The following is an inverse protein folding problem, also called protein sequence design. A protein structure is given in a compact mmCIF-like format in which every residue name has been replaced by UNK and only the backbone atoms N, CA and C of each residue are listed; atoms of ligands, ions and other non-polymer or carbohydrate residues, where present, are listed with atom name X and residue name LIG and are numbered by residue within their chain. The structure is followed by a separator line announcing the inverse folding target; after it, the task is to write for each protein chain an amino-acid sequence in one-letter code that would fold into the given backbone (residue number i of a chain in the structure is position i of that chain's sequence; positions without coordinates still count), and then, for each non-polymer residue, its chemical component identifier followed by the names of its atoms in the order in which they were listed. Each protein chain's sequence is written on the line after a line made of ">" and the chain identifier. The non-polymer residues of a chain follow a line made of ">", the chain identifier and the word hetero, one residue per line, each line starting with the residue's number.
data_IF_632154505515
#
_entry.id   IF_632154505515
#
_cell.length_a   1.000
_cell.length_b   1.000
_cell.length_c   1.000
_cell.angle_alpha   90.00
_cell.angle_beta   90.00
_cell.angle_gamma   90.00
#
_symmetry.space_group_name_H-M   'P 1'
#
loop_
_entity.id
_entity.type
_entity.pdbx_description
1 polymer ?
#
# COMPACT_ATOMS: atom_id res chain seq x y z
N UNK A 1 -16.17 -11.44 -31.07
CA UNK A 1 -16.86 -12.55 -31.25
C UNK A 1 -18.32 -12.47 -32.00
N UNK A 2 -18.90 -11.22 -30.89
CA UNK A 2 -20.46 -10.92 -31.54
C UNK A 2 -21.04 -11.84 -30.53
N UNK A 3 -20.84 -12.80 -30.00
CA UNK A 3 -21.91 -13.64 -29.15
C UNK A 3 -22.47 -12.60 -27.77
N UNK A 4 -21.82 -11.39 -27.04
CA UNK A 4 -22.40 -10.60 -26.48
C UNK A 4 -22.38 -9.52 -26.58
N UNK A 5 -23.81 -8.67 -26.50
CA UNK A 5 -23.08 -7.07 -26.68
C UNK A 5 -22.67 -6.14 -26.12
N UNK A 6 -22.33 -5.07 -26.11
CA UNK A 6 -21.30 -4.10 -25.60
C UNK A 6 -22.10 -3.90 -24.10
N UNK A 7 -22.94 -3.69 -23.91
CA UNK A 7 -23.77 -3.39 -22.82
C UNK A 7 -23.93 -4.41 -21.89
N UNK A 8 -23.86 -5.71 -22.05
CA UNK A 8 -24.20 -6.92 -21.73
C UNK A 8 -22.51 -7.39 -21.10
N UNK A 9 -21.54 -7.17 -21.84
CA UNK A 9 -19.98 -7.13 -21.53
C UNK A 9 -19.53 -5.94 -20.60
N UNK A 10 -20.25 -4.59 -20.32
CA UNK A 10 -19.94 -3.92 -19.70
C UNK A 10 -20.73 -4.72 -18.21
N UNK A 11 -21.87 -4.78 -18.15
CA UNK A 11 -22.83 -5.74 -17.10
C UNK A 11 -21.69 -6.95 -16.38
N UNK A 12 -20.88 -7.44 -17.35
CA UNK A 12 -19.49 -8.51 -16.59
C UNK A 12 -18.71 -7.90 -16.16
N UNK A 13 -18.24 -7.01 -16.17
CA UNK A 13 -17.55 -6.22 -15.83
C UNK A 13 -17.38 -5.51 -14.61
N UNK A 14 -18.78 -4.96 -14.30
CA UNK A 14 -19.35 -4.33 -13.28
C UNK A 14 -19.66 -5.54 -12.51
N UNK A 15 -20.49 -6.36 -12.52
CA UNK A 15 -20.42 -7.78 -11.69
C UNK A 15 -19.40 -8.32 -11.45
N UNK A 16 -18.49 -8.40 -11.62
CA UNK A 16 -16.74 -8.63 -11.72
C UNK A 16 -16.51 -8.03 -10.30
N UNK A 17 -16.65 -6.09 -10.42
CA UNK A 17 -16.29 -5.33 -9.75
C UNK A 17 -17.02 -5.34 -8.43
N UNK A 18 -18.05 -5.91 -8.76
CA UNK A 18 -18.91 -5.95 -7.46
C UNK A 18 -18.73 -7.55 -6.37
N UNK A 19 -17.93 -8.60 -7.00
CA UNK A 19 -17.75 -9.45 -6.75
C UNK A 19 -16.29 -9.31 -5.75
N UNK A 20 -15.87 -8.12 -6.66
CA UNK A 20 -14.28 -7.57 -5.71
C UNK A 20 -14.46 -7.15 -4.38
N UNK A 21 -15.16 -6.40 -4.44
CA UNK A 21 -16.16 -5.03 -3.49
C UNK A 21 -16.72 -6.10 -2.34
N UNK A 22 -17.08 -7.67 -2.59
CA UNK A 22 -17.59 -8.73 -0.89
C UNK A 22 -16.65 -9.34 -1.05
N UNK A 23 -15.24 -9.70 -1.30
CA UNK A 23 -14.60 -10.97 -1.27
C UNK A 23 -14.37 -10.02 0.69
N UNK A 24 -14.20 -11.05 1.28
CA UNK A 24 -13.94 -10.73 2.62
C UNK A 24 -12.69 -12.01 3.16
N UNK A 25 -12.06 -11.43 4.23
CA UNK A 25 -11.07 -12.61 5.38
C UNK A 25 -12.13 -12.74 6.30
N UNK A 26 -11.98 -14.15 6.88
CA UNK A 26 -11.77 -13.92 8.49
C UNK A 26 -10.86 -14.06 9.12
N UNK A 27 -11.28 -12.37 9.83
CA UNK A 27 -10.28 -11.51 10.61
C UNK A 27 -11.00 -11.66 11.96
N UNK A 28 -10.08 -11.25 13.14
CA UNK A 28 -10.40 -11.10 14.64
C UNK A 28 -10.98 -9.77 14.57
N UNK A 29 -12.11 -9.99 15.39
CA UNK A 29 -12.78 -8.33 15.51
C UNK A 29 -11.59 -7.34 16.14
N UNK A 30 -10.49 -7.60 17.06
CA UNK A 30 -9.41 -6.44 17.23
C UNK A 30 -9.23 -5.90 15.43
N UNK A 31 -8.76 -6.78 14.93
CA UNK A 31 -8.22 -5.87 13.29
C UNK A 31 -9.11 -5.73 12.77
N UNK A 32 -10.31 -5.78 13.01
CA UNK A 32 -11.78 -4.91 11.86
C UNK A 32 -11.57 -3.87 12.48
N UNK A 33 -11.80 -3.51 14.19
CA UNK A 33 -11.60 -2.64 14.86
C UNK A 33 -10.66 -1.29 14.16
N UNK A 34 -9.49 -1.77 14.04
CA UNK A 34 -7.92 -0.81 13.55
C UNK A 34 -8.63 -0.58 12.48
N UNK A 35 -9.24 -1.19 10.80
CA UNK A 35 -8.70 -0.77 9.98
C UNK A 35 -10.52 -0.55 9.47
N UNK A 36 -11.34 -0.67 10.56
CA UNK A 36 -13.05 0.27 10.59
C UNK A 36 -13.62 -0.42 9.34
N UNK A 37 -13.51 -1.90 9.03
CA UNK A 37 -14.33 -2.51 8.23
C UNK A 37 -13.26 -3.70 8.03
N UNK A 38 -13.20 -4.51 6.84
CA UNK A 38 -12.61 -5.44 6.36
C UNK A 38 -12.36 -5.32 5.11
N UNK A 39 -11.27 -4.61 5.12
CA UNK A 39 -10.90 -4.56 3.38
C UNK A 39 -9.62 -5.96 3.16
N UNK A 40 -9.58 -5.96 1.88
CA UNK A 40 -8.91 -6.90 1.25
C UNK A 40 -7.60 -6.70 0.52
N UNK A 41 -7.65 -5.61 -0.10
CA UNK A 41 -6.70 -4.94 -0.54
C UNK A 41 -6.78 -5.06 -1.86
N UNK A 42 -7.61 -5.53 -2.46
CA UNK A 42 -8.15 -5.86 -3.67
C UNK A 42 -7.27 -5.05 -5.08
N UNK A 43 -6.37 -5.34 -6.00
CA UNK A 43 -5.89 -4.45 -6.94
C UNK A 43 -5.89 -5.01 -8.01
N UNK A 44 -6.39 -3.79 -8.98
CA UNK A 44 -6.51 -3.95 -10.13
C UNK A 44 -5.22 -3.17 -11.01
N UNK A 45 -4.73 -3.44 -12.52
CA UNK A 45 -3.51 -2.53 -12.89
C UNK A 45 -4.33 -2.19 -14.20
N UNK A 46 -4.40 -1.44 -14.85
CA UNK A 46 -4.97 -0.83 -16.02
C UNK A 46 -3.73 0.06 -16.86
N UNK A 47 -3.60 0.10 -18.18
CA UNK A 47 -2.43 1.05 -18.83
C UNK A 47 -1.44 0.51 -19.00
N UNK A 48 -0.28 0.82 -19.25
CA UNK A 48 1.25 0.38 -19.01
C UNK A 48 1.33 0.41 -20.43
N UNK A 49 2.76 0.24 -20.66
CA UNK A 49 3.31 -0.45 -22.16
C UNK A 49 4.24 -2.00 -22.32
N UNK A 50 3.73 -2.08 -23.14
CA UNK A 50 4.46 -3.28 -23.60
C UNK A 50 5.65 -3.46 -23.79
N UNK A 51 6.21 -4.79 -23.94
CA UNK A 51 7.56 -5.39 -23.82
C UNK A 51 8.38 -4.41 -24.92
N UNK A 52 6.82 -4.25 -26.53
CA UNK A 52 7.42 -4.31 -27.76
C UNK A 52 7.16 -2.44 -28.21
N UNK A 53 6.94 -1.88 -26.73
CA UNK A 53 7.26 -0.34 -26.51
C UNK A 53 5.56 -0.15 -26.88
N UNK A 54 4.27 -0.83 -27.90
CA UNK A 54 3.30 -0.32 -27.24
C UNK A 54 2.00 -0.21 -26.39
N UNK A 55 2.03 0.97 -26.28
CA UNK A 55 0.05 0.92 -25.62
C UNK A 55 -0.62 -0.05 -25.07
N UNK A 56 -0.79 -0.44 -23.91
CA UNK A 56 -1.45 -1.95 -23.30
C UNK A 56 -2.86 -1.44 -23.04
N UNK A 57 -3.30 -0.12 -23.88
CA UNK A 57 -4.68 -0.15 -23.62
C UNK A 57 -5.67 -0.58 -24.70
N UNK A 58 -6.58 -0.88 -23.92
CA UNK A 58 -7.78 -1.98 -24.51
C UNK A 58 -9.48 -1.24 -24.01
N UNK A 59 -10.52 -1.46 -25.45
CA UNK A 59 -11.88 -1.35 -24.50
C UNK A 59 -11.85 -1.69 -23.33
N UNK A 60 -11.41 -3.09 -22.51
CA UNK A 60 -11.13 -3.63 -22.06
C UNK A 60 -10.80 -2.74 -20.23
N UNK A 61 -10.05 -1.60 -20.79
CA UNK A 61 -9.32 -0.39 -19.85
C UNK A 61 -10.22 0.14 -19.82
N UNK A 62 -11.11 0.41 -20.59
CA UNK A 62 -12.12 1.71 -20.86
C UNK A 62 -13.48 1.28 -19.81
N UNK A 63 -13.88 -0.20 -19.90
CA UNK A 63 -14.82 -0.55 -19.37
C UNK A 63 -14.89 -0.85 -17.88
N UNK A 64 -13.28 -0.93 -17.35
CA UNK A 64 -12.89 -1.06 -15.69
C UNK A 64 -13.19 0.65 -15.79
N UNK A 65 -12.94 1.55 -16.14
CA UNK A 65 -12.93 2.70 -15.83
C UNK A 65 -14.14 2.99 -15.55
N UNK A 66 -15.20 2.49 -16.72
CA UNK A 66 -16.60 3.22 -16.49
C UNK A 66 -17.42 2.38 -15.31
N UNK A 67 -16.77 1.26 -14.93
CA UNK A 67 -17.13 0.66 -13.48
C UNK A 67 -17.36 1.65 -12.28
N UNK A 68 -16.61 2.91 -12.38
CA UNK A 68 -16.61 3.69 -11.66
C UNK A 68 -17.86 4.77 -11.69
N UNK A 69 -18.34 4.88 -12.80
CA UNK A 69 -19.79 5.57 -13.30
C UNK A 69 -20.72 5.18 -12.95
N UNK A 70 -20.73 3.46 -13.24
CA UNK A 70 -21.63 2.94 -13.18
C UNK A 70 -21.93 2.53 -11.58
N UNK A 71 -20.75 1.94 -10.61
CA UNK A 71 -21.21 1.50 -9.42
C UNK A 71 -20.71 2.89 -8.15
N UNK A 72 -20.07 3.24 -8.50
CA UNK A 72 -19.73 4.82 -8.01
C UNK A 72 -18.27 4.69 -7.26
N UNK A 73 -17.36 5.10 -6.30
CA UNK A 73 -16.25 5.18 -5.95
C UNK A 73 -16.45 4.19 -4.47
N UNK A 74 -15.39 3.53 -4.48
CA UNK A 74 -15.15 2.45 -3.59
C UNK A 74 -13.65 2.76 -3.34
N UNK A 75 -13.52 2.31 -1.98
CA UNK A 75 -12.01 1.84 -1.58
C UNK A 75 -11.01 0.63 -2.23
N UNK A 76 -12.33 0.00 -2.97
CA UNK A 76 -11.64 -1.36 -3.14
C UNK A 76 -12.66 -1.92 -4.52
N UNK A 77 -11.82 -2.72 -5.68
CA UNK A 77 -10.30 -2.83 -5.58
C UNK A 77 -9.65 -1.42 -6.02
N UNK A 78 -8.43 -1.34 -5.52
CA UNK A 78 -7.62 -0.17 -5.85
C UNK A 78 -7.25 -0.45 -7.19
N UNK A 79 -7.96 0.51 -8.07
CA UNK A 79 -7.79 0.94 -9.47
C UNK A 79 -6.77 1.72 -9.84
N UNK A 80 -5.40 1.08 -10.09
CA UNK A 80 -3.90 1.69 -10.45
C UNK A 80 -4.10 1.61 -11.84
N UNK A 81 -3.54 2.92 -12.37
CA UNK A 81 -3.28 2.84 -13.97
C UNK A 81 -1.94 3.35 -14.16
N UNK A 82 -0.85 2.53 -14.64
CA UNK A 82 0.00 2.09 -15.26
C UNK A 82 0.45 3.37 -15.80
N UNK A 83 0.96 4.56 -15.94
CA UNK A 83 1.30 5.66 -16.21
C UNK A 83 2.27 5.76 -17.30
N UNK A 84 2.31 6.05 -18.58
CA UNK A 84 3.36 5.98 -19.35
C UNK A 84 3.04 7.52 -20.31
N UNK A 85 4.22 8.02 -20.76
CA UNK A 85 3.45 9.43 -21.87
C UNK A 85 3.12 8.95 -22.76
N UNK A 86 3.31 7.33 -23.56
CA UNK A 86 2.87 6.58 -24.43
C UNK A 86 1.33 6.26 -24.85
N UNK A 87 0.49 6.71 -23.61
CA UNK A 87 -0.44 6.24 -23.22
C UNK A 87 -1.17 7.19 -24.31
N UNK A 88 -2.53 6.33 -25.09
CA UNK A 88 -3.58 7.49 -25.31
C UNK A 88 -4.03 8.44 -25.12
N UNK A 89 -4.35 9.08 -25.99
CA UNK A 89 -4.79 10.71 -25.25
C UNK A 89 -5.95 10.81 -24.57
N UNK A 90 -6.83 10.27 -25.40
CA UNK A 90 -8.44 9.73 -25.03
C UNK A 90 -8.49 9.27 -23.81
N UNK A 91 -7.62 8.39 -23.56
CA UNK A 91 -7.73 7.35 -22.17
C UNK A 91 -6.81 8.03 -20.97
N UNK A 92 -6.11 9.21 -21.53
CA UNK A 92 -5.20 9.95 -20.24
C UNK A 92 -6.57 11.13 -19.91
N UNK A 93 -7.36 11.50 -21.08
CA UNK A 93 -8.18 12.53 -20.68
C UNK A 93 -9.70 11.71 -20.19
N UNK A 94 -9.68 10.81 -20.28
CA UNK A 94 -11.55 9.70 -19.44
C UNK A 94 -10.43 9.61 -18.03
N UNK A 95 -9.14 9.11 -17.98
CA UNK A 95 -8.48 8.33 -16.60
C UNK A 95 -8.75 10.08 -15.76
N UNK A 96 -8.36 11.32 -16.27
CA UNK A 96 -8.70 12.29 -15.85
C UNK A 96 -9.55 12.63 -15.36
N UNK A 97 -10.64 13.10 -16.27
CA UNK A 97 -12.23 13.05 -15.43
C UNK A 97 -12.81 12.58 -14.29
N UNK A 98 -12.32 11.03 -14.60
CA UNK A 98 -12.42 10.37 -13.23
C UNK A 98 -12.10 10.28 -12.30
N UNK A 99 -10.90 10.76 -12.19
CA UNK A 99 -10.10 11.12 -11.05
C UNK A 99 -10.70 12.03 -10.33
N UNK A 100 -11.37 13.62 -10.79
CA UNK A 100 -11.72 14.22 -10.69
C UNK A 100 -13.20 14.11 -9.91
N UNK A 101 -14.04 13.39 -10.34
CA UNK A 101 -15.56 13.58 -10.34
C UNK A 101 -15.65 12.00 -9.24
N UNK A 102 -14.25 10.78 -9.13
CA UNK A 102 -14.81 9.94 -8.27
C UNK A 102 -13.55 9.73 -7.38
N UNK A 103 -12.48 10.16 -7.00
CA UNK A 103 -11.07 10.07 -6.70
C UNK A 103 -11.17 8.30 -5.59
N UNK A 104 -11.39 7.66 -6.87
CA UNK A 104 -11.31 6.33 -6.71
C UNK A 104 -10.04 5.43 -7.29
N UNK A 105 -9.35 6.38 -7.90
CA UNK A 105 -8.26 5.44 -8.59
C UNK A 105 -6.70 6.24 -8.26
N UNK A 106 -5.30 5.17 -8.41
CA UNK A 106 -3.88 5.70 -8.24
C UNK A 106 -3.12 5.79 -9.68
N UNK A 107 -2.02 6.35 -9.93
CA UNK A 107 -1.06 6.43 -10.85
C UNK A 107 -0.04 6.08 -10.56
N UNK A 108 0.34 5.00 -10.91
CA UNK A 108 1.96 4.67 -11.21
C UNK A 108 2.56 5.05 -12.28
N UNK A 109 4.17 5.47 -12.07
CA UNK A 109 4.44 5.67 -13.21
C UNK A 109 5.46 4.54 -14.38
N UNK A 110 4.76 4.07 -14.87
CA UNK A 110 5.30 2.87 -15.85
C UNK A 110 6.34 3.33 -16.42
N UNK A 111 6.52 4.05 -16.69
CA UNK A 111 7.54 4.36 -17.75
C UNK A 111 9.33 4.54 -16.83
N UNK A 112 9.18 4.76 -15.28
CA UNK A 112 10.36 4.66 -14.31
C UNK A 112 10.36 3.33 -13.32
N UNK A 113 8.70 2.68 -13.45
CA UNK A 113 8.84 1.67 -12.48
C UNK A 113 9.19 0.02 -13.34
N UNK A 114 9.33 -0.05 -14.51
CA UNK A 114 9.57 -0.74 -16.01
C UNK A 114 11.10 -1.05 -15.66
N UNK A 115 12.05 0.47 -15.41
CA UNK A 115 13.40 -0.11 -15.65
C UNK A 115 14.00 -0.83 -13.93
N UNK A 116 12.85 -1.07 -12.95
CA UNK A 116 13.12 -1.88 -12.09
C UNK A 116 13.04 -2.91 -12.18
N UNK A 117 11.28 -3.34 -12.37
CA UNK A 117 10.70 -4.49 -12.69
C UNK A 117 10.47 -5.09 -13.56
N UNK A 118 10.93 -5.00 -14.73
CA UNK A 118 10.52 -5.42 -15.86
C UNK A 118 9.51 -4.63 -16.67
N UNK A 119 8.83 -5.99 -17.42
CA UNK A 119 7.21 -5.65 -18.60
C UNK A 119 6.16 -6.28 -17.46
N UNK A 120 6.39 -7.42 -16.22
CA UNK A 120 4.99 -8.31 -15.68
C UNK A 120 5.25 -7.95 -14.42
N UNK A 121 4.87 -6.72 -13.97
CA UNK A 121 4.63 -6.36 -12.82
C UNK A 121 3.23 -6.03 -12.25
N UNK A 122 2.99 -5.89 -11.22
CA UNK A 122 1.88 -5.04 -10.36
C UNK A 122 2.13 -4.18 -9.35
N UNK A 123 1.35 -3.63 -9.14
CA UNK A 123 1.01 -2.80 -7.96
C UNK A 123 0.61 -3.33 -7.18
N UNK A 124 0.89 -4.01 -5.70
CA UNK A 124 -0.31 -4.31 -4.51
C UNK A 124 -0.21 -3.45 -3.82
N UNK A 125 -1.95 -3.14 -3.74
CA UNK A 125 -2.24 -2.26 -2.60
C UNK A 125 -2.39 -0.84 -2.85
N UNK A 126 -1.04 0.08 -2.38
CA UNK A 126 -1.02 0.93 -2.82
C UNK A 126 -0.14 1.73 -3.75
N UNK A 127 1.76 1.21 -3.53
CA UNK A 127 2.64 1.31 -4.17
C UNK A 127 3.40 0.42 -3.78
N UNK A 128 3.28 -0.80 -3.76
CA UNK A 128 4.19 -1.81 -3.59
C UNK A 128 4.56 -2.34 -5.04
N UNK A 129 5.15 -2.48 -5.50
CA UNK A 129 5.76 -2.94 -7.22
C UNK A 129 6.05 -4.31 -6.31
N UNK A 130 5.34 -5.25 -7.83
CA UNK A 130 5.85 -6.63 -7.64
C UNK A 130 6.13 -7.45 -8.66
N UNK A 131 7.17 -8.56 -9.29
CA UNK A 131 7.27 -8.91 -10.71
C UNK A 131 5.67 -10.10 -10.50
N UNK A 132 4.97 -10.39 -11.02
CA UNK A 132 3.65 -11.38 -10.52
C UNK A 132 4.56 -12.59 -10.34
N UNK A 133 4.28 -13.30 -9.97
CA UNK A 133 4.40 -14.66 -9.47
C UNK A 133 5.92 -15.33 -9.19
N UNK A 134 6.81 -14.09 -9.44
CA UNK A 134 7.72 -13.67 -9.04
C UNK A 134 8.07 -13.48 -7.65
N UNK A 135 7.64 -12.73 -7.21
CA UNK A 135 8.69 -11.82 -6.00
C UNK A 135 7.05 -11.47 -5.00
N UNK A 136 7.19 -11.65 -4.01
CA UNK A 136 6.37 -11.30 -2.85
C UNK A 136 7.42 -10.26 -1.79
N UNK A 137 6.10 -9.77 -1.43
CA UNK A 137 6.24 -8.33 -0.47
C UNK A 137 5.54 -8.38 1.08
N UNK A 138 6.23 -8.54 2.07
CA UNK A 138 5.33 -8.21 3.04
C UNK A 138 5.50 -6.75 4.08
N UNK A 139 4.12 -6.45 3.91
CA UNK A 139 3.84 -5.33 4.76
C UNK A 139 3.90 -5.29 6.11
N UNK A 140 4.39 -5.61 7.71
CA UNK A 140 4.31 -5.80 8.41
C UNK A 140 3.06 -4.78 9.56
N UNK A 141 3.95 -3.69 9.28
CA UNK A 141 3.57 -2.30 10.48
C UNK A 141 4.35 -1.07 9.79
N UNK A 142 3.69 0.28 9.96
CA UNK A 142 4.09 1.53 10.58
C UNK A 142 5.05 1.51 11.42
N UNK A 143 6.26 2.14 11.80
CA UNK A 143 6.62 2.89 12.67
C UNK A 143 6.63 4.70 12.50
N UNK A 144 5.79 4.69 13.58
CA UNK A 144 4.93 6.50 14.56
C UNK A 144 6.04 7.22 15.10
N UNK A 145 6.67 7.80 14.25
CA UNK A 145 7.47 8.91 14.25
C UNK A 145 6.77 10.01 15.36
N UNK A 146 5.46 10.80 15.07
CA UNK A 146 5.46 11.60 16.63
C UNK A 146 5.07 10.78 17.99
N UNK A 147 4.85 9.89 17.97
CA UNK A 147 5.19 8.73 18.99
C UNK A 147 6.26 8.42 19.43
N UNK A 148 7.33 8.39 18.57
CA UNK A 148 8.58 8.15 18.79
C UNK A 148 9.42 9.86 19.60
N UNK A 149 8.63 11.19 19.05
CA UNK A 149 9.36 12.36 19.13
C UNK A 149 8.48 12.46 20.73
N UNK A 150 7.02 12.09 20.96
CA UNK A 150 7.10 12.25 22.64
C UNK A 150 7.54 11.21 23.61
N UNK A 151 8.26 10.01 23.19
CA UNK A 151 8.60 9.38 23.63
C UNK A 151 9.96 9.54 24.27
N UNK A 152 10.97 10.86 23.14
CA UNK A 152 12.08 10.85 23.09
C UNK A 152 11.91 12.40 24.69
N UNK A 153 11.15 13.09 24.06
CA UNK A 153 10.33 14.09 25.71
C UNK A 153 10.29 13.51 26.74
N UNK A 154 9.81 12.52 26.68
CA UNK A 154 9.14 11.58 27.95
C UNK A 154 10.19 10.52 28.76
N UNK A 155 11.42 11.04 28.19
CA UNK A 155 12.54 9.62 28.53
C UNK A 155 11.93 8.46 28.59
N UNK A 156 11.61 8.01 27.50
CA UNK A 156 10.93 6.50 27.11
C UNK A 156 9.38 6.23 27.40
N UNK A 157 8.80 7.24 28.62
CA UNK A 157 7.64 6.58 28.87
C UNK A 157 6.53 7.02 27.88
N UNK A 158 5.63 6.69 27.76
CA UNK A 158 4.28 6.29 27.24
C UNK A 158 3.33 7.70 27.97
N UNK A 159 2.50 8.71 27.58
CA UNK A 159 2.46 9.97 28.20
C UNK A 159 0.65 9.71 28.82
N UNK A 160 0.61 8.42 27.69
CA UNK A 160 -1.10 7.80 28.44
C UNK A 160 -1.24 6.37 29.43
N UNK A 161 -0.37 5.32 29.37
CA UNK A 161 -0.43 4.06 29.69
C UNK A 161 0.97 4.76 30.82
N UNK A 162 1.50 5.63 31.03
CA UNK A 162 2.82 5.97 31.92
C UNK A 162 3.74 4.43 31.98
N UNK A 163 3.64 3.82 30.65
CA UNK A 163 4.71 3.05 31.12
C UNK A 163 5.97 3.04 30.39
N UNK A 164 7.15 2.67 31.12
CA UNK A 164 8.56 2.56 30.12
C UNK A 164 8.57 1.72 28.84
N UNK A 165 8.62 2.24 27.63
CA UNK A 165 8.37 1.66 26.50
C UNK A 165 9.69 1.60 25.86
N UNK A 166 10.36 2.88 25.83
CA UNK A 166 12.17 3.09 24.81
C UNK A 166 12.96 2.82 26.02
N UNK A 167 13.90 3.06 25.48
CA UNK A 167 15.38 3.61 26.28
C UNK A 167 14.97 4.80 27.44
N UNK A 168 15.44 4.68 28.60
CA UNK A 168 14.88 5.50 29.70
C UNK A 168 16.12 6.32 30.04
N UNK A 169 15.97 7.61 29.92
CA UNK A 169 16.78 8.62 30.63
C UNK A 169 15.33 9.81 31.21
N UNK A 170 16.09 11.06 31.59
CA UNK A 170 15.97 12.13 32.39
C UNK A 170 14.88 12.79 31.14
N UNK A 171 13.54 13.02 31.31
CA UNK A 171 12.79 13.64 30.61
C UNK A 171 12.86 14.79 30.82
N UNK A 172 12.59 16.03 29.49
CA UNK A 172 12.73 16.99 29.02
C UNK A 172 11.28 17.42 30.18
N UNK A 173 12.01 18.70 31.11
CA UNK A 173 11.11 18.98 32.17
C UNK A 173 10.93 20.79 32.14
N UNK A 174 11.53 21.39 31.16
CA UNK A 174 11.84 22.51 30.53
C UNK A 174 10.32 23.20 30.51
N UNK A 175 10.19 24.48 30.66
CA UNK A 175 8.58 24.98 30.39
C UNK A 175 8.78 25.12 28.92
N UNK A 176 10.11 25.50 28.03
CA UNK A 176 10.25 25.67 26.54
C UNK A 176 10.93 24.51 26.19
N UNK A 177 10.71 23.71 24.78
CA UNK A 177 11.91 22.84 24.53
C UNK A 177 13.19 23.65 23.80
N UNK A 178 14.12 23.10 23.88
CA UNK A 178 15.53 23.51 23.63
C UNK A 178 15.45 22.26 22.26
N UNK A 179 15.88 22.84 21.02
CA UNK A 179 15.82 21.97 19.79
C UNK A 179 16.71 21.15 19.66
N UNK A 180 17.95 21.62 20.30
CA UNK A 180 19.30 20.41 20.14
C UNK A 180 18.99 19.56 21.35
N UNK A 181 18.30 19.82 22.77
CA UNK A 181 18.07 19.08 23.06
C UNK A 181 17.14 18.03 22.93
N UNK A 182 15.92 18.34 22.32
CA UNK A 182 15.18 17.84 21.59
C UNK A 182 15.67 16.60 20.51
N UNK A 183 16.44 17.35 19.45
CA UNK A 183 16.89 16.44 18.61
C UNK A 183 18.08 15.27 18.75
N UNK A 184 18.84 15.54 19.60
CA UNK A 184 19.62 14.65 20.20
C UNK A 184 18.93 13.59 21.14
N UNK A 185 17.62 13.72 21.69
CA UNK A 185 17.35 12.66 22.57
C UNK A 185 16.03 11.65 21.39
N UNK A 186 15.93 12.31 20.30
CA UNK A 186 14.81 12.18 19.34
C UNK A 186 16.06 11.20 18.50
N UNK A 187 16.97 11.71 18.37
CA UNK A 187 18.07 10.37 17.68
C UNK A 187 18.32 9.33 18.09
N UNK A 188 18.65 9.51 19.68
CA UNK A 188 18.66 8.29 20.58
C UNK A 188 16.95 7.16 20.52
N UNK A 189 16.48 7.84 20.52
CA UNK A 189 14.78 6.68 20.32
C UNK A 189 14.67 6.40 19.02
N UNK A 190 15.00 7.27 17.81
CA UNK A 190 15.01 6.45 16.19
C UNK A 190 16.06 5.59 16.13
N UNK A 191 17.14 5.41 16.70
CA UNK A 191 18.02 4.16 16.51
C UNK A 191 17.04 3.22 17.38
N UNK A 192 16.95 3.25 18.57
CA UNK A 192 16.09 2.34 18.67
C UNK A 192 15.03 1.75 18.31
N UNK A 193 14.19 2.40 17.97
CA UNK A 193 12.75 2.53 17.30
C UNK A 193 13.02 1.55 15.65
N UNK A 194 14.08 1.94 15.32
CA UNK A 194 14.52 1.60 13.71
C UNK A 194 15.18 -0.05 13.79
N UNK A 195 15.52 -0.25 15.20
CA UNK A 195 16.21 -1.37 15.23
C UNK A 195 15.20 -2.56 15.90
N UNK A 196 13.92 -2.12 16.92
CA UNK A 196 12.79 -2.78 16.95
C UNK A 196 11.70 -2.98 15.98
N UNK A 197 12.02 -2.53 14.86
CA UNK A 197 10.95 -2.26 13.71
C UNK A 197 11.56 -3.19 12.66
N UNK A 198 12.76 -3.49 12.65
CA UNK A 198 13.26 -4.14 11.89
C UNK A 198 13.19 -5.74 12.49
N UNK A 199 13.68 -5.53 13.93
CA UNK A 199 13.33 -6.63 14.09
C UNK A 199 12.51 -7.84 14.19
N UNK A 200 11.10 -6.48 14.72
CA UNK A 200 9.46 -7.13 14.61
C UNK A 200 9.02 -7.58 13.37
N UNK A 201 9.34 -6.79 12.53
CA UNK A 201 9.30 -7.38 10.71
C UNK A 201 10.09 -8.71 10.74
N UNK A 202 10.98 -8.49 10.97
CA UNK A 202 11.98 -9.85 10.42
C UNK A 202 11.53 -11.40 11.17
N UNK A 203 10.86 -11.05 12.59
CA UNK A 203 10.16 -11.88 13.77
C UNK A 203 8.33 -12.37 12.69
N UNK A 204 7.83 -11.72 12.20
CA UNK A 204 6.41 -11.75 11.43
C UNK A 204 6.54 -12.39 10.50
N UNK A 205 7.44 -12.03 9.39
CA UNK A 205 7.82 -13.03 8.42
C UNK A 205 8.33 -14.08 8.50
N UNK A 206 9.04 -14.51 9.82
CA UNK A 206 9.56 -15.49 9.83
C UNK A 206 8.31 -16.72 10.16
N UNK A 207 7.31 -15.85 11.34
CA UNK A 207 6.01 -16.28 11.70
C UNK A 207 5.14 -17.13 10.51
N UNK A 208 4.93 -16.16 9.84
CA UNK A 208 4.21 -16.00 8.02
C UNK A 208 5.06 -17.17 7.40
N UNK A 209 6.56 -17.62 7.23
CA UNK A 209 6.91 -19.02 6.68
C UNK A 209 6.62 -19.95 7.55
N UNK A 210 6.98 -19.97 8.46
CA UNK A 210 6.71 -20.98 9.57
C UNK A 210 5.44 -22.03 9.40
N UNK A 211 3.96 -21.01 9.45
CA UNK A 211 2.95 -21.65 9.53
C UNK A 211 2.58 -21.55 7.72
N UNK A 212 3.21 -21.69 7.08
CA UNK A 212 3.06 -21.90 6.13
C UNK A 212 1.53 -21.17 5.32
N UNK A 213 1.28 -19.83 5.41
CA UNK A 213 0.25 -18.87 5.09
C UNK A 213 0.65 -18.70 3.50
N UNK A 214 1.90 -18.09 3.26
CA UNK A 214 2.47 -18.17 2.02
C UNK A 214 2.93 -19.29 1.32
N UNK A 215 3.42 -20.42 1.81
CA UNK A 215 3.45 -21.91 0.93
C UNK A 215 2.23 -22.11 0.26
N UNK A 216 0.84 -21.40 0.83
CA UNK A 216 -0.68 -22.20 0.63
C UNK A 216 -0.63 -21.05 -0.95
N UNK A 217 -0.12 -20.08 -1.39
CA UNK A 217 -0.08 -19.00 -2.62
C UNK A 217 1.19 -19.83 -3.14
N UNK A 218 2.45 -20.49 -3.02
CA UNK A 218 3.55 -20.97 -3.87
C UNK A 218 3.25 -21.90 -4.66
N UNK A 219 1.63 -22.39 -5.06
CA UNK A 219 1.32 -23.07 -6.34
C UNK A 219 0.96 -22.06 -7.19
N UNK A 220 0.96 -20.44 -6.99
CA UNK A 220 0.88 -19.56 -8.51
C UNK A 220 2.41 -18.78 -8.41
N UNK A 221 2.75 -19.41 -7.31
CA UNK A 221 4.00 -18.83 -7.57
C UNK A 221 5.26 -19.28 -7.93
N UNK A 222 6.79 -18.52 -8.63
CA UNK A 222 8.01 -19.65 -8.59
C UNK A 222 8.35 -20.18 -7.47
N UNK A 223 9.21 -21.03 -7.70
CA UNK A 223 9.82 -22.09 -6.95
C UNK A 223 11.05 -21.27 -6.17
N UNK A 224 11.79 -20.20 -6.73
CA UNK A 224 12.49 -19.10 -6.09
C UNK A 224 11.88 -17.41 -6.11
N UNK A 225 11.03 -17.99 -5.31
CA UNK A 225 10.84 -16.25 -4.45
C UNK A 225 11.37 -15.45 -4.36
N UNK A 226 11.89 -14.16 -5.09
CA UNK A 226 12.36 -13.49 -3.95
C UNK A 226 11.57 -12.37 -3.00
N UNK A 227 11.56 -12.34 -1.70
CA UNK A 227 11.45 -11.59 -0.32
C UNK A 227 11.75 -10.25 -0.81
N UNK A 228 10.68 -9.04 0.01
CA UNK A 228 10.84 -7.86 0.05
C UNK A 228 10.49 -7.69 1.49
N UNK A 229 10.53 -6.35 2.21
CA UNK A 229 9.85 -5.66 2.99
C UNK A 229 9.63 -4.21 2.44
N UNK A 230 8.06 -4.43 2.26
CA UNK A 230 7.42 -2.93 2.26
C UNK A 230 8.10 -2.34 4.02
N UNK A 231 8.31 -1.19 4.24
CA UNK A 231 8.77 -0.48 5.12
C UNK A 231 7.85 0.72 5.69
N UNK A 232 7.38 1.03 6.51
CA UNK A 232 6.19 2.70 6.21
C UNK A 232 6.63 3.27 7.61
N UNK A 233 6.16 4.32 7.01
CA UNK A 233 6.45 5.34 8.54
C UNK A 233 4.99 6.39 8.59
N UNK A 234 4.65 6.46 9.41
CA UNK A 234 3.34 7.65 10.31
C UNK A 234 3.67 8.66 11.24
N UNK A 235 3.13 10.05 10.84
CA UNK A 235 3.04 11.05 11.68
C UNK A 235 4.06 11.81 11.24
N UNK A 236 5.04 11.40 10.02
CA UNK A 236 5.59 12.39 9.51
C UNK A 236 5.84 13.78 9.74
N UNK A 237 4.57 14.44 9.15
CA UNK A 237 4.52 16.03 8.73
C UNK A 237 3.98 16.50 10.52
N UNK A 238 3.29 15.43 11.20
CA UNK A 238 3.20 15.59 12.87
C UNK A 238 4.57 16.05 13.09
N UNK A 239 5.64 15.21 13.16
CA UNK A 239 6.98 15.48 13.85
C UNK A 239 7.97 16.29 12.83
N UNK A 240 7.72 16.94 11.98
CA UNK A 240 8.39 17.85 11.46
C UNK A 240 7.78 19.32 11.38
N UNK A 241 6.55 19.30 11.61
CA UNK A 241 5.39 20.89 12.50
C UNK A 241 6.28 21.04 13.27
N UNK A 242 6.14 19.64 14.28
CA UNK A 242 6.25 20.13 15.80
C UNK A 242 7.56 21.13 16.25
#
# INVERSE_FOLDING_TARGET
>A
NGTFTEEQIQEFVDHFIMKLRCVKFARTPEYNQIFAGDPVWVTEAIGGVGIDGRHMVTKMSFRYLHTLENLGAAPEPNLTVLWSTRLPQEFKKYCAKLSIEYSSMQYENDDLMRVYNGDDYGIACCVSSMRIGKEMQFFGARANLAKCLLYAINGGVDEKTKVQVGPAYKPITSEYLDYDEVVKKYDVMMDWLAGMYVNTLNLIQYMHDKYYYEAAEMALIDTDVRRTFATGIAGFSHTVDS
#
